data_IF_921235032338
#
_entry.id   IF_921235032338
#
_cell.length_a   1.000
_cell.length_b   1.000
_cell.length_c   1.000
_cell.angle_alpha   90.00
_cell.angle_beta   90.00
_cell.angle_gamma   90.00
#
_symmetry.space_group_name_H-M   'P 1'
#
loop_
_entity.id
_entity.type
_entity.pdbx_description
1 polymer ?
#
# COMPACT_ATOMS: atom_id res chain seq x y z
N UNK A 1 -32.43 -13.00 -13.00
CA UNK A 1 -31.16 -13.92 -12.48
C UNK A 1 -29.98 -12.73 -12.94
N UNK A 2 -30.20 -11.74 -13.94
CA UNK A 2 -28.84 -11.11 -14.35
C UNK A 2 -28.89 -9.99 -13.41
N UNK A 3 -30.03 -9.58 -12.45
CA UNK A 3 -29.71 -8.43 -11.31
C UNK A 3 -28.60 -9.22 -10.15
N UNK A 4 -29.13 -10.39 -9.99
CA UNK A 4 -28.28 -11.49 -8.82
C UNK A 4 -26.97 -11.69 -8.97
N UNK A 5 -26.71 -11.78 -10.62
CA UNK A 5 -25.36 -12.30 -10.87
C UNK A 5 -24.90 -11.11 -10.69
N UNK A 6 -25.07 -10.03 -10.77
CA UNK A 6 -24.71 -8.32 -11.33
C UNK A 6 -23.69 -8.18 -9.70
N UNK A 7 -25.16 -8.67 -9.22
CA UNK A 7 -24.61 -7.99 -7.44
C UNK A 7 -23.66 -8.85 -7.21
N UNK A 8 -23.26 -9.95 -7.26
CA UNK A 8 -22.84 -11.05 -6.75
C UNK A 8 -21.07 -10.53 -7.98
N UNK A 9 -21.32 -10.24 -8.80
CA UNK A 9 -19.78 -9.81 -9.93
C UNK A 9 -19.16 -8.50 -8.55
N UNK A 10 -20.02 -7.50 -8.59
CA UNK A 10 -19.98 -6.17 -7.77
C UNK A 10 -19.23 -6.83 -6.18
N UNK A 11 -20.11 -7.73 -5.75
CA UNK A 11 -19.44 -7.93 -4.06
C UNK A 11 -17.78 -8.82 -3.89
N UNK A 12 -17.69 -9.86 -5.11
CA UNK A 12 -16.26 -10.24 -5.40
C UNK A 12 -15.39 -9.33 -5.58
N UNK A 13 -15.68 -8.40 -6.56
CA UNK A 13 -14.55 -7.11 -6.80
C UNK A 13 -14.46 -6.33 -5.63
N UNK A 14 -15.42 -6.42 -4.92
CA UNK A 14 -15.22 -5.67 -3.44
C UNK A 14 -14.33 -6.07 -2.32
N UNK A 15 -14.92 -7.52 -2.32
CA UNK A 15 -13.93 -8.58 -1.45
C UNK A 15 -12.53 -8.71 -2.18
N UNK A 16 -12.03 -8.43 -3.57
CA UNK A 16 -10.58 -8.50 -3.87
C UNK A 16 -10.11 -7.00 -3.55
N UNK A 17 -10.23 -6.18 -3.82
CA UNK A 17 -10.16 -4.43 -3.23
C UNK A 17 -9.52 -4.76 -1.79
N UNK A 18 -10.69 -5.56 -0.96
CA UNK A 18 -10.32 -5.03 0.92
C UNK A 18 -9.00 -6.22 0.58
N UNK A 19 -8.61 -7.35 -0.21
CA UNK A 19 -7.27 -8.19 0.29
C UNK A 19 -6.65 -7.23 -0.48
N UNK A 20 -6.65 -6.59 -1.41
CA UNK A 20 -5.99 -5.62 -1.86
C UNK A 20 -5.29 -4.50 -0.76
N UNK A 21 -5.98 -3.65 -0.33
CA UNK A 21 -5.50 -2.98 0.43
C UNK A 21 -5.02 -3.55 1.25
N UNK A 22 -5.46 -4.41 2.46
CA UNK A 22 -4.41 -5.35 3.70
C UNK A 22 -3.17 -5.59 2.48
N UNK A 23 -3.28 -6.58 2.02
CA UNK A 23 -1.93 -6.65 1.34
C UNK A 23 -0.53 -5.07 1.45
N UNK A 24 -1.59 -4.02 1.13
CA UNK A 24 -0.69 -2.88 0.80
C UNK A 24 -0.19 -2.16 1.79
N UNK A 25 -1.46 -2.70 2.70
CA UNK A 25 -1.26 -2.22 4.45
C UNK A 25 0.42 -3.16 4.93
N UNK A 26 0.31 -4.33 5.14
CA UNK A 26 1.72 -5.01 5.49
C UNK A 26 2.98 -4.78 4.77
N UNK A 27 2.40 -4.61 3.37
CA UNK A 27 3.39 -3.75 2.43
C UNK A 27 4.20 -2.65 3.25
N UNK A 28 3.29 -1.29 3.42
CA UNK A 28 3.95 -0.33 4.48
C UNK A 28 4.64 -0.66 5.64
N UNK A 29 3.88 -1.74 6.41
CA UNK A 29 4.58 -1.72 7.80
C UNK A 29 5.67 -2.00 7.53
N UNK A 30 6.25 -3.19 6.59
CA UNK A 30 7.54 -4.01 6.51
C UNK A 30 8.36 -2.67 5.75
N UNK A 31 8.01 -1.92 4.62
CA UNK A 31 8.54 -0.86 4.55
C UNK A 31 8.80 0.25 5.81
N UNK A 32 8.11 0.58 6.29
CA UNK A 32 8.57 1.45 7.69
C UNK A 32 9.58 0.87 8.82
N UNK A 33 9.37 -0.80 8.83
CA UNK A 33 10.31 -1.44 9.86
C UNK A 33 11.62 -1.58 9.30
N UNK A 34 11.78 -1.48 7.62
CA UNK A 34 13.18 -1.79 7.01
C UNK A 34 13.75 -0.09 6.73
N UNK A 35 13.07 0.95 7.32
CA UNK A 35 13.28 2.39 7.43
C UNK A 35 14.04 2.26 8.99
N UNK A 36 13.20 1.89 9.52
CA UNK A 36 14.06 1.88 11.19
C UNK A 36 15.31 0.77 10.91
N UNK A 37 15.18 -0.11 10.14
CA UNK A 37 16.64 -1.10 10.66
C UNK A 37 17.35 -0.04 9.92
N UNK A 38 17.48 0.22 8.75
CA UNK A 38 18.77 0.92 7.55
C UNK A 38 18.86 2.23 8.46
N UNK A 39 18.31 2.95 9.12
CA UNK A 39 18.73 3.87 9.89
C UNK A 39 19.03 3.35 11.66
N UNK A 40 18.83 2.22 12.28
CA UNK A 40 19.70 1.84 13.06
C UNK A 40 21.30 1.37 12.04
N UNK A 41 21.22 0.74 11.28
CA UNK A 41 22.49 -0.06 10.40
C UNK A 41 23.64 1.79 10.27
N UNK A 42 22.92 2.77 9.58
CA UNK A 42 23.74 3.89 9.48
C UNK A 42 24.36 4.17 10.50
N UNK A 43 23.19 4.43 11.83
CA UNK A 43 23.96 5.23 13.00
C UNK A 43 25.13 4.56 13.47
N UNK A 44 25.04 2.59 13.53
CA UNK A 44 26.03 2.15 13.99
C UNK A 44 27.36 2.18 13.51
N UNK A 45 27.13 2.32 12.06
CA UNK A 45 28.67 2.42 11.30
C UNK A 45 28.45 4.31 10.83
N UNK A 46 28.48 4.72 11.24
CA UNK A 46 28.68 6.20 11.32
C UNK A 46 30.02 6.45 11.16
N UNK A 47 30.36 7.21 10.12
CA UNK A 47 32.38 7.59 9.98
C UNK A 47 32.78 5.97 9.02
N UNK A 48 31.54 5.02 9.02
CA UNK A 48 32.02 4.10 7.69
C UNK A 48 31.78 3.72 6.54
N UNK A 49 30.45 4.86 6.69
CA UNK A 49 29.55 4.27 5.40
C UNK A 49 29.59 6.07 4.75
N UNK A 50 29.84 5.65 3.04
CA UNK A 50 30.24 6.79 2.40
C UNK A 50 28.47 7.38 2.25
N UNK A 51 28.97 8.77 2.31
CA UNK A 51 27.24 9.62 3.11
C UNK A 51 25.95 9.54 1.80
N UNK A 52 26.51 9.97 0.26
CA UNK A 52 26.02 10.30 -0.54
C UNK A 52 25.36 8.77 -1.27
N UNK A 53 26.11 7.72 -0.81
CA UNK A 53 25.54 6.29 -0.85
C UNK A 53 24.32 5.72 -0.50
N UNK A 54 24.45 6.21 1.40
CA UNK A 54 23.30 6.36 2.20
C UNK A 54 22.30 7.76 1.72
N UNK A 55 22.26 8.03 1.52
CA UNK A 55 21.38 8.89 0.98
C UNK A 55 20.47 8.54 -0.46
N UNK A 56 21.35 7.79 -0.99
CA UNK A 56 21.03 7.47 -2.27
C UNK A 56 19.75 6.33 -2.22
N UNK A 57 20.39 5.05 -1.22
CA UNK A 57 19.46 4.20 -0.68
C UNK A 57 18.09 4.43 0.12
N UNK A 58 18.11 5.30 1.12
CA UNK A 58 17.22 6.09 2.02
C UNK A 58 16.19 6.68 1.26
N UNK A 59 16.54 7.56 -0.15
CA UNK A 59 15.65 8.03 -0.82
C UNK A 59 14.66 6.77 -1.31
N UNK A 60 15.65 5.63 -2.16
CA UNK A 60 15.03 4.36 -2.91
C UNK A 60 13.77 3.67 -1.88
N UNK A 61 14.34 3.91 -0.59
CA UNK A 61 13.25 3.00 0.64
C UNK A 61 12.01 4.40 0.51
N UNK A 62 12.31 4.99 0.97
CA UNK A 62 11.31 6.25 0.88
C UNK A 62 10.59 6.55 -0.45
N UNK A 63 10.86 6.32 -1.59
CA UNK A 63 10.51 6.16 -2.79
C UNK A 63 9.31 4.97 -2.98
N UNK A 64 9.70 3.89 -2.34
CA UNK A 64 9.25 2.87 -2.65
C UNK A 64 7.29 2.77 -1.84
N UNK A 65 8.08 3.91 -0.37
CA UNK A 65 7.06 3.44 0.75
C UNK A 65 5.80 4.82 0.24
N UNK A 66 6.23 5.69 -0.75
CA UNK A 66 5.48 6.46 -1.72
C UNK A 66 4.38 6.10 -2.42
N UNK A 67 4.99 5.27 -3.40
CA UNK A 67 4.40 4.58 -4.49
C UNK A 67 3.04 3.99 -3.83
N UNK A 68 3.53 2.70 -2.89
CA UNK A 68 2.80 1.82 -2.09
C UNK A 68 1.67 3.09 -1.38
N UNK A 69 2.16 4.26 -0.46
CA UNK A 69 0.65 5.09 -0.24
C UNK A 69 -0.33 5.40 -1.36
N UNK A 70 0.33 5.66 -2.18
CA UNK A 70 -0.39 6.07 -3.74
C UNK A 70 -1.20 4.94 -4.26
N UNK A 71 -0.77 3.77 -4.85
CA UNK A 71 -1.69 3.12 -4.69
C UNK A 71 -2.46 2.61 -3.86
N UNK A 72 -2.15 2.54 -2.80
CA UNK A 72 -3.19 2.10 -1.40
C UNK A 72 -4.35 3.48 -1.31
N UNK A 73 -4.41 4.04 -1.79
CA UNK A 73 -5.30 5.34 -1.68
C UNK A 73 -6.20 5.34 -3.09
N UNK A 74 -5.77 4.66 -4.44
CA UNK A 74 -6.41 4.50 -5.31
C UNK A 74 -7.08 2.98 -5.08
N UNK A 75 -6.62 2.12 -4.36
CA UNK A 75 -8.08 0.95 -4.16
C UNK A 75 -8.54 0.99 -3.18
N UNK A 76 -8.58 2.41 -2.30
CA UNK A 76 -9.92 2.70 -1.45
C UNK A 76 -10.67 3.44 -2.13
N UNK A 77 -10.41 4.67 -2.67
CA UNK A 77 -10.68 5.41 -3.73
C UNK A 77 -11.89 4.47 -4.41
N UNK A 78 -11.50 3.47 -5.45
CA UNK A 78 -12.34 2.59 -5.93
C UNK A 78 -13.19 1.91 -5.35
N UNK A 79 -12.76 1.13 -4.10
CA UNK A 79 -13.58 0.48 -2.91
C UNK A 79 -14.89 1.43 -2.77
N UNK A 80 -14.14 2.83 -2.52
CA UNK A 80 -15.32 3.43 -1.64
C UNK A 80 -16.35 3.75 -2.93
N UNK A 81 -16.17 3.92 -4.24
CA UNK A 81 -17.08 4.17 -5.39
C UNK A 81 -17.80 2.69 -5.60
N UNK A 82 -17.28 1.98 -5.77
CA UNK A 82 -17.77 0.23 -5.68
C UNK A 82 -18.81 0.41 -4.47
N UNK A 83 -18.61 0.30 -3.39
CA UNK A 83 -19.66 0.45 -1.96
C UNK A 83 -20.79 1.45 -2.03
N UNK A 84 -20.54 2.67 -2.71
CA UNK A 84 -21.54 3.40 -3.02
C UNK A 84 -22.30 3.11 -3.98
N UNK A 85 -21.99 2.57 -5.48
CA UNK A 85 -22.71 1.96 -6.46
C UNK A 85 -23.31 0.67 -6.12
N UNK A 86 -22.93 0.02 -4.88
CA UNK A 86 -23.85 -1.25 -4.56
C UNK A 86 -24.91 -0.55 -3.35
N UNK A 87 -24.40 0.71 -2.32
CA UNK A 87 -25.89 1.00 -1.47
C UNK A 87 -27.30 1.88 -2.35
N UNK A 88 -26.70 1.88 -4.00
CA UNK A 88 -27.85 2.30 -4.86
C UNK A 88 -28.09 1.50 -5.24
N UNK A 89 -27.84 -0.06 -5.55
CA UNK A 89 -28.77 -1.03 -6.11
C UNK A 89 -29.47 -1.89 -5.04
N UNK A 90 -29.57 -1.82 -3.38
CA UNK A 90 -30.00 -1.97 -2.82
C UNK A 90 -31.53 -1.17 -2.36
#
# INVERSE_FOLDING_TARGET
MKFQQNLNDLSNQYEDMVEQEDQYIVKLQTCGELMMDTLAVISMKAGMLHLETVKKVTRSIHAIEQELYNELFYIRLEKSLLSNKMRQME
#
